data_IF_694416800070
#
_entry.id   IF_694416800070
#
_cell.length_a   1.000
_cell.length_b   1.000
_cell.length_c   1.000
_cell.angle_alpha   90.00
_cell.angle_beta   90.00
_cell.angle_gamma   90.00
#
_symmetry.space_group_name_H-M   'P 1'
#
loop_
_entity.id
_entity.type
_entity.pdbx_description
1 polymer ?
#
# COMPACT_ATOMS: atom_id res chain seq x y z
N UNK A 1 -9.28 -19.39 6.60
CA UNK A 1 -9.07 -18.02 7.16
C UNK A 1 -8.16 -18.01 8.44
N UNK A 2 -7.01 -17.10 8.71
CA UNK A 2 -6.26 -17.26 9.44
C UNK A 2 -6.10 -16.22 11.01
N UNK A 3 -7.40 -15.51 10.84
CA UNK A 3 -7.81 -14.71 11.98
C UNK A 3 -7.47 -15.79 13.45
N UNK A 4 -8.03 -16.41 13.76
CA UNK A 4 -7.48 -17.30 14.68
C UNK A 4 -6.35 -17.46 15.24
N UNK A 5 -5.37 -17.03 14.42
CA UNK A 5 -3.38 -17.59 14.63
C UNK A 5 -3.34 -15.90 15.16
N UNK A 6 -4.25 -15.37 14.83
CA UNK A 6 -4.07 -13.39 14.60
C UNK A 6 -4.40 -13.15 16.73
N UNK A 7 -5.52 -13.88 16.72
CA UNK A 7 -5.96 -13.42 17.77
C UNK A 7 -5.21 -13.29 19.43
N UNK A 8 -4.38 -14.57 19.53
CA UNK A 8 -2.84 -14.22 20.60
C UNK A 8 -2.40 -13.33 20.39
N UNK A 9 -1.75 -13.09 18.87
CA UNK A 9 -0.82 -11.77 18.65
C UNK A 9 -1.27 -10.44 18.68
N UNK A 10 -2.78 -10.04 18.79
CA UNK A 10 -3.24 -8.78 19.00
C UNK A 10 -2.41 -8.05 20.60
N UNK A 11 -2.24 -7.21 20.15
CA UNK A 11 -1.67 -6.10 21.05
C UNK A 11 -2.59 -6.14 22.42
N UNK A 12 -2.04 -6.13 23.37
CA UNK A 12 -2.89 -6.06 25.00
C UNK A 12 -3.62 -4.50 24.89
N UNK A 13 -2.11 -3.16 24.33
CA UNK A 13 -2.51 -2.14 24.64
C UNK A 13 -3.75 -1.41 23.55
N UNK A 14 -4.16 -2.60 22.33
CA UNK A 14 -5.33 -2.61 21.68
C UNK A 14 -6.64 -2.72 22.39
N UNK A 15 -6.53 -3.98 22.95
CA UNK A 15 -7.51 -4.34 23.46
C UNK A 15 -8.01 -3.51 24.35
N UNK A 16 -7.08 -3.30 25.38
CA UNK A 16 -7.43 -2.30 27.49
C UNK A 16 -7.07 -0.81 26.69
N UNK A 17 -6.50 -0.46 26.12
CA UNK A 17 -6.02 1.46 25.95
C UNK A 17 -7.22 1.70 24.81
N UNK A 18 -8.37 2.06 25.18
CA UNK A 18 -9.35 2.90 24.22
C UNK A 18 -8.47 4.11 23.18
N UNK A 19 -8.04 4.59 23.79
CA UNK A 19 -7.39 6.25 23.14
C UNK A 19 -6.53 5.55 22.13
N UNK A 20 -5.18 4.70 22.76
CA UNK A 20 -4.93 4.11 21.87
C UNK A 20 -5.24 3.55 20.36
N UNK A 21 -6.41 2.52 21.11
CA UNK A 21 -7.02 1.75 19.84
C UNK A 21 -7.46 2.79 18.85
N UNK A 22 -8.22 4.01 19.16
CA UNK A 22 -9.05 4.85 19.03
C UNK A 22 -7.59 5.61 17.48
N UNK A 23 -6.38 5.60 18.09
CA UNK A 23 -5.37 6.48 16.99
C UNK A 23 -4.56 5.35 16.16
N UNK A 24 -4.78 4.14 16.62
CA UNK A 24 -4.27 3.18 15.58
C UNK A 24 -5.25 2.95 14.16
N UNK A 25 -6.75 2.51 15.06
CA UNK A 25 -7.89 2.77 13.52
C UNK A 25 -7.89 4.21 12.98
N UNK A 26 -7.28 5.49 13.55
CA UNK A 26 -7.42 6.32 12.72
C UNK A 26 -6.02 6.88 11.64
N UNK A 27 -4.80 5.83 12.18
CA UNK A 27 -4.06 5.77 11.57
C UNK A 27 -3.84 4.91 10.16
N UNK A 28 -4.64 3.49 10.34
CA UNK A 28 -5.02 2.82 9.41
C UNK A 28 -6.09 3.42 8.35
N UNK A 29 -6.73 4.19 8.85
CA UNK A 29 -7.90 4.29 8.15
C UNK A 29 -8.68 3.53 7.52
N UNK A 30 -9.50 2.45 7.95
CA UNK A 30 -9.70 1.30 6.96
C UNK A 30 -10.97 1.87 6.56
N UNK A 31 -11.55 1.25 5.54
CA UNK A 31 -12.80 1.59 4.76
C UNK A 31 -14.11 0.94 6.04
N UNK A 32 -15.56 1.70 6.03
CA UNK A 32 -16.05 0.84 7.52
C UNK A 32 -16.55 -0.64 7.82
N UNK A 33 -16.19 -1.49 7.13
CA UNK A 33 -16.72 -2.83 6.42
C UNK A 33 -15.22 -3.35 6.82
N UNK A 34 -14.19 -2.94 6.76
CA UNK A 34 -12.99 -3.48 6.78
C UNK A 34 -12.32 -3.53 8.30
N UNK A 35 -12.51 -4.79 9.43
CA UNK A 35 -11.86 -5.36 10.15
C UNK A 35 -10.64 -5.00 10.50
N UNK A 36 -10.43 -4.40 11.49
CA UNK A 36 -9.07 -4.06 12.19
C UNK A 36 -8.73 -4.73 13.47
N UNK A 37 -7.95 -5.68 13.91
CA UNK A 37 -7.73 -6.78 14.61
C UNK A 37 -6.62 -6.05 15.51
N UNK A 38 -5.56 -5.09 15.25
CA UNK A 38 -4.66 -4.06 15.67
C UNK A 38 -3.04 -4.89 16.14
N UNK A 39 -2.66 -5.90 15.02
CA UNK A 39 -1.59 -6.18 15.43
C UNK A 39 -0.31 -5.12 14.97
N UNK A 40 0.82 -5.51 15.55
CA UNK A 40 1.76 -4.76 14.86
C UNK A 40 2.77 -5.08 13.52
N UNK A 41 3.20 -4.43 12.52
CA UNK A 41 3.81 -4.94 11.45
C UNK A 41 5.16 -5.89 11.52
N UNK A 42 5.79 -5.71 12.43
CA UNK A 42 6.39 -6.72 13.00
C UNK A 42 6.13 -8.25 13.79
N UNK A 43 4.98 -8.40 13.78
CA UNK A 43 4.37 -9.01 14.51
C UNK A 43 3.77 -10.31 13.08
N UNK A 44 3.08 -9.23 11.83
CA UNK A 44 2.77 -9.97 10.91
C UNK A 44 3.69 -10.65 9.62
N UNK A 45 5.02 -9.96 9.90
CA UNK A 45 6.20 -10.19 9.07
C UNK A 45 6.77 -11.50 9.76
N UNK A 46 6.68 -11.35 10.77
CA UNK A 46 6.82 -12.95 11.46
C UNK A 46 6.49 -13.67 11.65
N UNK A 47 4.80 -13.68 11.36
CA UNK A 47 3.71 -14.76 11.13
C UNK A 47 4.10 -15.29 10.06
N UNK A 48 4.24 -14.16 8.57
CA UNK A 48 4.12 -14.46 7.49
C UNK A 48 5.79 -15.11 6.82
N UNK A 49 6.56 -15.27 7.40
CA UNK A 49 7.76 -15.73 7.33
C UNK A 49 8.01 -16.68 7.98
N UNK A 50 6.95 -17.58 9.31
CA UNK A 50 7.04 -18.18 9.52
C UNK A 50 5.75 -19.73 8.61
N UNK A 51 5.14 -19.17 8.18
CA UNK A 51 4.40 -19.73 7.44
C UNK A 51 4.75 -19.58 5.73
N UNK A 52 5.46 -19.03 5.63
CA UNK A 52 5.99 -19.13 4.36
C UNK A 52 6.74 -19.99 4.38
N UNK A 53 7.64 -20.87 5.38
CA UNK A 53 8.55 -21.86 5.60
C UNK A 53 7.54 -23.33 5.71
N UNK A 54 6.67 -23.06 5.59
CA UNK A 54 5.63 -24.16 5.77
C UNK A 54 6.18 -25.08 7.70
N UNK A 55 6.51 -24.45 8.44
CA UNK A 55 6.81 -24.22 9.67
C UNK A 55 5.60 -23.54 11.06
N UNK A 56 4.59 -24.01 10.71
CA UNK A 56 4.02 -23.72 12.25
C UNK A 56 3.21 -25.00 12.50
N UNK A 57 4.05 -26.16 13.38
CA UNK A 57 3.10 -26.67 14.19
C UNK A 57 1.92 -26.13 15.66
N UNK A 58 1.06 -25.55 14.80
CA UNK A 58 -0.15 -24.77 15.93
C UNK A 58 -0.82 -26.37 16.20
N UNK A 59 -0.24 -26.22 17.70
CA UNK A 59 -1.17 -27.34 18.17
C UNK A 59 -1.88 -26.72 18.30
N UNK A 60 -3.46 -26.89 18.23
CA UNK A 60 -4.72 -26.39 18.92
C UNK A 60 -5.28 -27.77 19.59
N UNK A 61 -6.10 -27.04 20.63
CA UNK A 61 -6.88 -28.44 21.25
C UNK A 61 -7.55 -29.14 20.71
N UNK A 62 -8.21 -28.92 19.68
CA UNK A 62 -9.23 -29.08 19.04
C UNK A 62 -9.18 -29.90 17.16
N UNK A 63 -8.03 -30.58 16.96
CA UNK A 63 -7.14 -31.27 16.05
C UNK A 63 -7.52 -31.18 14.58
N UNK A 64 -7.51 -30.15 14.07
CA UNK A 64 -7.39 -29.66 12.41
C UNK A 64 -6.48 -28.35 11.95
N UNK A 65 -5.38 -29.25 11.59
CA UNK A 65 -4.34 -28.58 11.33
C UNK A 65 -3.80 -29.19 10.05
N UNK A 66 -4.44 -29.24 8.72
CA UNK A 66 -4.01 -29.56 7.56
C UNK A 66 -3.05 -28.27 7.19
N UNK A 67 -1.73 -28.48 7.24
CA UNK A 67 -0.48 -28.05 6.79
C UNK A 67 -0.65 -26.89 5.51
N UNK A 68 -1.02 -25.17 5.87
CA UNK A 68 -1.30 -24.49 4.99
C UNK A 68 0.15 -23.84 4.92
N UNK A 69 0.49 -24.73 4.08
CA UNK A 69 2.22 -23.64 3.41
C UNK A 69 1.84 -22.60 3.01
N UNK A 70 2.87 -21.80 2.76
CA UNK A 70 2.20 -19.89 2.35
C UNK A 70 2.00 -20.04 1.05
N UNK A 71 2.22 -20.68 0.26
CA UNK A 71 1.31 -20.99 -1.18
C UNK A 71 -0.03 -21.52 -1.32
N UNK A 72 -0.43 -22.56 -0.47
CA UNK A 72 -1.88 -22.62 -0.36
C UNK A 72 -2.30 -21.53 0.20
N UNK A 73 -1.68 -21.13 1.18
CA UNK A 73 -2.44 -19.88 1.54
C UNK A 73 -2.48 -18.49 0.72
N UNK A 74 -2.02 -18.53 -0.08
CA UNK A 74 -1.68 -17.39 -1.14
C UNK A 74 -3.34 -17.84 -2.08
N UNK A 75 -3.27 -18.75 -2.34
CA UNK A 75 -4.26 -19.42 -2.87
C UNK A 75 -5.84 -19.43 -2.17
N UNK A 76 -5.65 -19.44 -1.15
CA UNK A 76 -7.11 -19.09 -0.63
C UNK A 76 -7.35 -18.37 -0.25
N UNK A 77 -6.24 -16.98 0.33
CA UNK A 77 -6.44 -15.64 0.18
C UNK A 77 -7.08 -15.14 -1.37
N UNK A 78 -6.58 -15.63 -2.69
CA UNK A 78 -7.16 -15.35 -3.76
C UNK A 78 -8.85 -16.00 -4.58
N UNK A 79 -9.14 -16.86 -3.01
CA UNK A 79 -10.34 -17.32 -3.80
C UNK A 79 -11.60 -16.89 -2.85
N UNK A 80 -11.50 -16.27 -1.70
CA UNK A 80 -11.81 -15.89 -0.83
C UNK A 80 -12.83 -14.16 -0.87
N UNK A 81 -13.74 -13.95 -0.65
CA UNK A 81 -14.12 -12.31 -1.08
C UNK A 81 -13.43 -11.57 0.03
N UNK A 82 -13.44 -10.41 -0.74
CA UNK A 82 -11.79 -9.72 -0.30
C UNK A 82 -11.99 -8.84 0.99
N UNK A 83 -13.63 -8.53 0.63
CA UNK A 83 -14.18 -8.00 2.09
C UNK A 83 -14.39 -8.57 3.37
N UNK A 84 -14.09 -9.52 3.12
CA UNK A 84 -14.22 -10.49 4.15
C UNK A 84 -12.96 -10.98 4.97
N UNK A 85 -12.03 -10.61 4.51
CA UNK A 85 -10.74 -10.37 5.24
C UNK A 85 -10.61 -9.29 6.12
N UNK A 86 -9.70 -8.95 7.03
CA UNK A 86 -9.70 -8.47 8.28
C UNK A 86 -8.35 -7.45 7.47
N UNK A 87 -7.88 -6.52 8.09
CA UNK A 87 -6.79 -5.40 7.34
C UNK A 87 -5.51 -6.47 7.73
N UNK A 88 -5.22 -7.32 8.99
CA UNK A 88 -4.16 -7.97 9.00
C UNK A 88 -4.15 -8.97 7.95
N UNK A 89 -5.07 -9.92 7.73
CA UNK A 89 -5.34 -10.46 7.04
C UNK A 89 -4.67 -10.62 5.47
N UNK A 90 -5.33 -9.39 5.24
CA UNK A 90 -4.65 -8.53 3.79
C UNK A 90 -3.02 -8.07 4.00
N UNK A 91 -2.43 -7.78 4.73
CA UNK A 91 -1.34 -7.54 5.01
C UNK A 91 -0.19 -8.82 5.04
N UNK A 92 -0.73 -9.81 5.31
CA UNK A 92 -0.01 -10.69 5.62
C UNK A 92 -0.49 -11.90 4.33
N UNK A 93 -1.34 -11.97 3.36
CA UNK A 93 -1.07 -11.81 2.31
C UNK A 93 -0.28 -11.61 1.28
N UNK A 94 -0.05 -9.97 1.28
CA UNK A 94 0.65 -9.27 0.93
C UNK A 94 2.18 -9.60 1.00
N UNK A 95 2.32 -9.95 2.46
CA UNK A 95 3.79 -10.12 2.58
C UNK A 95 4.20 -11.90 2.49
N UNK A 96 3.16 -12.80 2.32
CA UNK A 96 3.66 -13.99 1.81
C UNK A 96 3.43 -14.39 -0.03
N UNK A 97 3.10 -13.13 -0.56
CA UNK A 97 3.64 -13.17 -2.17
C UNK A 97 4.85 -12.32 -2.05
N UNK A 98 5.19 -11.56 -1.41
CA UNK A 98 6.70 -10.82 -1.19
C UNK A 98 7.86 -11.92 -0.82
N UNK A 99 7.23 -13.19 -0.26
CA UNK A 99 8.19 -14.20 -0.01
C UNK A 99 7.98 -15.35 -0.10
N UNK A 100 7.24 -15.21 -1.55
CA UNK A 100 7.14 -16.81 -2.49
C UNK A 100 8.26 -16.96 -3.56
N UNK A 101 8.41 -17.78 -3.49
CA UNK A 101 9.87 -18.35 -4.27
C UNK A 101 9.20 -18.79 -5.41
N UNK A 102 9.02 -18.01 -6.37
CA UNK A 102 7.97 -18.31 -7.60
C UNK A 102 9.19 -17.29 -9.08
N UNK A 103 8.78 -17.41 -10.36
CA UNK A 103 9.26 -16.58 -11.53
C UNK A 103 8.19 -15.44 -11.31
N UNK A 104 8.40 -14.64 -12.42
CA UNK A 104 7.63 -13.68 -12.28
C UNK A 104 6.32 -13.11 -12.54
N UNK A 105 6.31 -14.62 -13.50
CA UNK A 105 4.58 -14.45 -14.16
C UNK A 105 3.93 -15.12 -13.56
N UNK A 106 4.44 -16.15 -12.49
CA UNK A 106 3.94 -16.97 -11.54
C UNK A 106 3.34 -15.43 -10.13
N UNK A 107 4.42 -14.82 -10.30
CA UNK A 107 3.59 -13.63 -9.27
C UNK A 107 2.95 -12.94 -9.76
N UNK A 108 3.42 -12.43 -10.94
CA UNK A 108 1.96 -11.76 -11.22
C UNK A 108 0.38 -11.99 -11.60
N UNK A 109 0.51 -13.32 -11.59
CA UNK A 109 -0.59 -13.85 -11.88
C UNK A 109 -1.38 -13.67 -10.31
N UNK A 110 -0.45 -14.07 -9.24
CA UNK A 110 -0.57 -13.48 -7.66
C UNK A 110 -1.36 -12.45 -7.42
N UNK A 111 -0.87 -11.61 -8.14
CA UNK A 111 -0.97 -9.93 -7.96
C UNK A 111 -1.97 -9.79 -8.68
N UNK A 112 -2.71 -9.96 -10.14
CA UNK A 112 -3.63 -9.99 -10.45
C UNK A 112 -5.01 -10.11 -9.66
N UNK A 113 -5.08 -10.73 -8.12
CA UNK A 113 -5.92 -11.51 -7.74
C UNK A 113 -5.74 -10.50 -6.14
N UNK A 114 -4.60 -10.00 -5.73
CA UNK A 114 -4.37 -8.95 -4.64
C UNK A 114 -4.19 -7.67 -4.91
N UNK A 115 -3.58 -7.00 -5.87
CA UNK A 115 -4.06 -5.63 -6.27
C UNK A 115 -5.24 -5.28 -6.63
N UNK A 116 -6.50 -5.58 -6.68
CA UNK A 116 -7.78 -5.17 -6.95
C UNK A 116 -8.65 -5.68 -5.60
N UNK A 117 -8.11 -6.41 -4.47
CA UNK A 117 -8.52 -6.38 -3.51
C UNK A 117 -8.09 -5.53 -1.91
N UNK A 118 -6.80 -4.72 -2.88
CA UNK A 118 -5.84 -3.60 -1.69
C UNK A 118 -7.13 -2.57 -1.61
N UNK A 119 -7.70 -2.23 -0.47
CA UNK A 119 -8.75 -1.16 -0.04
C UNK A 119 -8.48 0.06 0.83
N UNK A 120 -6.74 -0.13 1.32
CA UNK A 120 -6.61 1.00 2.00
C UNK A 120 -4.71 1.18 1.96
N UNK A 121 -4.34 2.34 2.09
CA UNK A 121 -2.85 2.77 2.13
C UNK A 121 -1.62 1.93 2.63
N UNK A 122 -2.28 1.42 3.69
CA UNK A 122 -1.16 0.31 4.71
C UNK A 122 -0.83 -0.74 4.11
N UNK A 123 -1.80 -1.51 3.23
CA UNK A 123 -2.10 -2.39 2.71
C UNK A 123 -0.96 -2.35 1.52
N UNK A 124 -0.77 -1.22 0.47
CA UNK A 124 -0.38 -1.09 -0.64
C UNK A 124 0.91 -0.63 -0.59
N UNK A 125 1.04 0.14 0.61
CA UNK A 125 2.67 0.85 0.69
C UNK A 125 3.66 0.02 1.60
N UNK A 126 2.54 -0.77 2.41
CA UNK A 126 3.58 -1.86 3.31
C UNK A 126 3.92 -3.47 1.98
N UNK A 127 3.16 -3.56 1.09
CA UNK A 127 2.91 -4.55 -0.29
C UNK A 127 4.55 -4.06 -0.66
N UNK A 128 4.58 -3.19 -1.49
CA UNK A 128 5.32 -2.17 -2.36
C UNK A 128 6.67 -2.20 -1.54
N UNK A 129 6.67 -1.91 -0.28
CA UNK A 129 7.91 -1.36 0.68
C UNK A 129 8.81 -2.61 1.05
N UNK A 130 7.50 -3.84 0.77
CA UNK A 130 8.52 -4.91 0.94
C UNK A 130 8.57 -6.31 0.16
N UNK A 131 8.67 -5.53 -1.58
CA UNK A 131 8.14 -6.36 -2.88
C UNK A 131 10.04 -6.39 -2.94
N UNK A 132 10.60 -6.77 -2.45
CA UNK A 132 12.38 -6.56 -2.94
C UNK A 132 12.27 -7.48 -4.38
N UNK A 133 11.92 -8.44 -4.60
CA UNK A 133 11.92 -8.93 -5.92
C UNK A 133 11.28 -8.20 -7.09
N UNK A 134 10.99 -6.86 -6.92
CA UNK A 134 10.73 -5.61 -8.00
C UNK A 134 12.31 -5.43 -8.07
N UNK A 135 13.05 -5.32 -7.60
CA UNK A 135 14.53 -4.77 -7.64
C UNK A 135 15.09 -6.03 -8.38
N UNK A 136 15.00 -7.14 -8.45
CA UNK A 136 15.43 -8.23 -9.31
C UNK A 136 14.94 -8.43 -10.91
N UNK A 137 13.82 -7.90 -11.09
CA UNK A 137 12.79 -8.47 -12.46
C UNK A 137 13.55 -6.67 -13.29
N UNK A 138 13.54 -7.22 -14.56
CA UNK A 138 13.88 -6.24 -15.57
C UNK A 138 12.81 -5.27 -15.15
N UNK A 139 13.74 -3.76 -15.53
CA UNK A 139 12.94 -2.48 -15.84
C UNK A 139 11.77 -2.65 -17.03
N UNK A 140 11.81 -2.94 -17.91
CA UNK A 140 11.53 -3.01 -19.03
C UNK A 140 9.77 -3.67 -18.74
N UNK A 141 9.98 -4.80 -18.21
CA UNK A 141 9.18 -6.22 -17.99
C UNK A 141 8.21 -5.65 -16.51
N UNK A 142 8.94 -5.04 -15.76
CA UNK A 142 7.72 -4.43 -14.30
C UNK A 142 7.26 -3.32 -15.00
N UNK A 143 7.92 -2.34 -15.83
CA UNK A 143 7.20 -0.86 -16.58
C UNK A 143 6.19 -1.48 -16.78
N UNK A 144 6.02 -2.29 -18.02
CA UNK A 144 5.24 -2.96 -18.47
C UNK A 144 3.66 -3.67 -18.00
N UNK A 145 4.02 -4.43 -16.83
CA UNK A 145 3.81 -5.10 -15.86
C UNK A 145 2.67 -3.93 -15.33
N UNK A 146 3.25 -2.99 -14.79
CA UNK A 146 2.35 -1.58 -14.01
C UNK A 146 1.63 -1.03 -14.84
N UNK A 147 1.94 -0.85 -16.14
CA UNK A 147 1.02 0.15 -17.19
C UNK A 147 -0.48 -0.41 -16.83
N UNK A 148 -1.18 -1.76 -16.54
CA UNK A 148 -2.45 -2.02 -16.47
C UNK A 148 -3.04 -0.95 -15.28
N UNK A 149 -2.63 -0.86 -14.03
CA UNK A 149 -2.82 -0.64 -13.02
C UNK A 149 -2.91 1.03 -12.61
N UNK A 150 -1.85 1.80 -13.82
CA UNK A 150 -1.97 3.30 -13.92
C UNK A 150 -2.96 3.69 -14.47
N UNK A 151 -3.55 2.23 -15.64
CA UNK A 151 -4.79 2.82 -16.86
C UNK A 151 -6.20 2.34 -15.64
N UNK A 152 -6.00 1.74 -14.54
CA UNK A 152 -7.43 1.39 -13.40
C UNK A 152 -8.18 3.14 -13.40
N UNK A 153 -9.46 3.01 -13.04
CA UNK A 153 -10.10 3.52 -12.40
C UNK A 153 -10.46 3.62 -10.77
N UNK A 154 -10.08 2.23 -10.22
CA UNK A 154 -9.51 2.43 -8.92
C UNK A 154 -8.76 2.69 -7.86
N UNK A 155 -8.85 3.53 -7.14
CA UNK A 155 -7.94 4.13 -5.90
C UNK A 155 -6.52 3.50 -5.74
N UNK A 156 -6.80 2.16 -4.94
CA UNK A 156 -5.88 1.49 -4.96
C UNK A 156 -5.25 0.58 -5.97
N UNK A 157 -5.46 0.60 -6.95
CA UNK A 157 -4.56 -0.25 -8.08
C UNK A 157 -3.72 0.70 -8.55
N UNK A 158 -4.72 2.04 -9.03
CA UNK A 158 -3.38 3.61 -9.43
C UNK A 158 -2.43 3.49 -8.30
N UNK A 159 -2.84 3.24 -7.31
CA UNK A 159 -1.71 3.82 -5.79
C UNK A 159 -0.54 2.82 -5.64
N UNK A 160 -1.30 1.63 -6.04
CA UNK A 160 -0.38 0.26 -6.31
C UNK A 160 1.21 0.90 -7.39
N UNK A 161 0.63 1.09 -8.55
CA UNK A 161 1.56 1.43 -10.03
C UNK A 161 2.32 2.49 -9.65
N UNK A 162 1.71 3.80 -9.05
CA UNK A 162 2.62 4.90 -8.42
C UNK A 162 3.39 4.46 -7.33
N UNK A 163 3.47 3.71 -6.40
CA UNK A 163 3.90 3.28 -4.98
C UNK A 163 5.33 2.30 -5.38
N UNK A 164 4.99 1.44 -6.61
CA UNK A 164 5.52 0.55 -6.92
C UNK A 164 7.05 0.98 -7.58
N UNK A 165 6.58 2.29 -8.80
CA UNK A 165 7.11 3.09 -9.01
C UNK A 165 8.53 4.07 -8.61
N UNK A 166 7.87 4.24 -7.15
CA UNK A 166 8.49 5.22 -6.46
C UNK A 166 9.70 4.68 -5.70
N UNK A 167 9.22 3.46 -5.33
CA UNK A 167 10.02 2.25 -4.66
C UNK A 167 11.06 1.48 -5.76
N UNK A 168 11.14 1.22 -7.00
CA UNK A 168 11.79 0.64 -7.52
C UNK A 168 11.80 1.16 -9.33
N UNK A 169 11.14 2.14 -9.31
CA UNK A 169 11.56 2.87 -10.77
C UNK A 169 12.08 4.65 -11.36
N UNK A 170 12.64 4.73 -9.54
CA UNK A 170 13.29 5.72 -9.55
C UNK A 170 15.35 6.26 -9.82
N UNK A 171 15.01 5.91 -10.78
CA UNK A 171 16.35 5.69 -11.01
C UNK A 171 16.95 6.59 -12.38
N UNK A 172 18.08 6.72 -12.78
CA UNK A 172 18.83 7.07 -14.32
C UNK A 172 18.10 6.50 -15.48
N UNK A 173 17.75 7.11 -16.38
CA UNK A 173 16.72 6.71 -17.26
C UNK A 173 15.54 5.95 -17.18
N UNK A 174 14.69 6.32 -16.16
CA UNK A 174 13.72 5.75 -15.82
C UNK A 174 12.44 6.74 -15.27
N UNK A 175 13.27 7.76 -14.17
CA UNK A 175 12.62 8.93 -13.65
C UNK A 175 11.70 9.86 -14.76
N UNK A 176 11.92 10.12 -16.10
CA UNK A 176 11.61 10.84 -17.06
C UNK A 176 10.03 9.59 -17.18
N UNK A 177 10.09 8.70 -17.56
CA UNK A 177 9.22 7.64 -18.20
C UNK A 177 8.09 7.63 -17.13
N UNK A 178 8.63 7.70 -15.47
CA UNK A 178 8.14 7.99 -14.67
C UNK A 178 6.86 9.19 -14.85
N UNK A 179 7.89 9.86 -14.46
CA UNK A 179 6.99 11.60 -13.97
C UNK A 179 5.62 12.10 -15.90
N UNK A 180 6.51 11.28 -16.90
CA UNK A 180 5.62 11.62 -17.62
C UNK A 180 4.18 10.63 -17.36
N UNK A 181 4.42 9.27 -16.61
CA UNK A 181 3.07 9.03 -16.38
C UNK A 181 2.18 9.19 -15.43
N UNK A 182 3.05 9.76 -14.15
CA UNK A 182 2.66 10.55 -13.36
C UNK A 182 1.59 11.68 -14.05
N UNK A 183 1.96 12.60 -15.09
CA UNK A 183 1.39 14.00 -15.62
C UNK A 183 0.54 13.48 -16.00
N UNK A 184 0.30 12.58 -16.56
CA UNK A 184 -0.76 12.21 -17.23
C UNK A 184 -1.70 11.56 -16.91
N UNK A 185 -1.91 11.43 -15.26
CA UNK A 185 -2.85 10.71 -14.93
C UNK A 185 -4.25 11.51 -14.67
N UNK A 186 -5.45 10.79 -15.44
CA UNK A 186 -6.99 11.23 -15.31
C UNK A 186 -6.96 11.19 -13.63
N UNK A 187 -6.74 12.21 -12.88
CA UNK A 187 -7.54 12.06 -11.61
C UNK A 187 -8.65 11.74 -11.11
N UNK A 188 -9.73 12.59 -12.44
CA UNK A 188 -11.04 12.60 -12.28
C UNK A 188 -11.80 11.35 -13.04
N UNK A 189 -10.93 10.56 -13.36
CA UNK A 189 -11.29 9.36 -13.63
C UNK A 189 -11.37 7.75 -12.65
N UNK A 190 -10.68 8.31 -11.60
CA UNK A 190 -10.38 7.73 -10.69
C UNK A 190 -11.23 7.35 -9.32
N UNK A 191 -12.05 6.07 -9.30
CA UNK A 191 -13.19 5.99 -8.67
C UNK A 191 -12.26 5.73 -7.24
N UNK A 192 -12.61 6.58 -5.92
CA UNK A 192 -12.27 5.86 -4.38
C UNK A 192 -13.66 5.97 -3.89
N UNK A 193 -13.30 4.73 -3.01
CA UNK A 193 -14.53 4.69 -1.67
C UNK A 193 -14.33 5.35 -0.76
N UNK A 194 -13.32 5.94 -0.72
CA UNK A 194 -13.29 7.26 0.62
C UNK A 194 -14.37 8.38 0.31
N UNK A 195 -14.80 8.80 1.21
CA UNK A 195 -15.59 10.00 1.60
C UNK A 195 -14.73 11.35 1.53
N UNK A 196 -14.84 12.27 1.05
CA UNK A 196 -14.30 13.77 1.93
C UNK A 196 -14.59 14.47 2.57
N UNK A 197 -14.18 14.69 3.36
CA UNK A 197 -15.05 15.28 4.64
C UNK A 197 -14.43 17.02 4.51
N UNK A 198 -15.04 17.74 4.74
CA UNK A 198 -14.72 18.74 5.21
C UNK A 198 -14.39 19.63 6.72
N UNK A 199 -13.67 19.96 7.18
CA UNK A 199 -12.84 20.70 8.26
C UNK A 199 -12.34 19.14 9.14
N UNK A 200 -11.58 19.21 10.20
CA UNK A 200 -11.43 18.06 11.36
C UNK A 200 -12.16 17.53 12.03
N UNK A 201 -12.61 16.22 11.98
CA UNK A 201 -13.45 15.48 12.58
C UNK A 201 -13.23 15.79 14.07
N UNK A 202 -14.65 15.84 14.78
CA UNK A 202 -14.17 15.23 16.38
C UNK A 202 -14.16 14.19 16.71
N UNK A 203 -14.03 13.45 16.04
CA UNK A 203 -14.06 11.75 15.97
C UNK A 203 -13.80 11.06 15.06
N UNK A 204 -13.31 9.46 15.35
CA UNK A 204 -12.47 8.86 13.89
C UNK A 204 -14.05 8.52 13.52
N UNK A 205 -13.77 8.99 12.09
CA UNK A 205 -14.85 8.81 10.83
C UNK A 205 -14.04 7.51 9.62
N UNK A 206 -14.12 6.72 9.37
CA UNK A 206 -13.47 5.75 9.03
C UNK A 206 -13.64 5.74 7.26
N UNK A 207 -13.02 5.23 6.69
CA UNK A 207 -13.02 5.58 5.18
C UNK A 207 -13.60 7.16 5.07
N UNK A 208 -13.07 8.02 5.37
CA UNK A 208 -12.98 9.68 5.50
C UNK A 208 -11.71 10.09 5.16
N UNK A 209 -11.27 11.21 4.38
CA UNK A 209 -10.35 11.77 3.83
C UNK A 209 -10.25 13.21 3.96
N UNK A 210 -9.29 14.09 4.61
CA UNK A 210 -9.37 15.44 4.24
C UNK A 210 -8.20 15.87 2.71
N UNK A 211 -9.23 16.21 1.86
CA UNK A 211 -8.68 16.49 0.55
C UNK A 211 -9.16 16.04 -0.57
N UNK A 212 -9.11 16.39 -1.78
CA UNK A 212 -9.62 15.97 -2.97
C UNK A 212 -9.59 14.35 -3.21
N UNK A 213 -10.55 14.21 -4.07
CA UNK A 213 -10.85 12.30 -4.63
C UNK A 213 -9.85 12.26 -6.06
N UNK A 214 -9.08 11.50 -5.92
CA UNK A 214 -8.76 10.15 -5.77
C UNK A 214 -7.59 10.38 -4.30
N UNK A 215 -7.82 11.02 -3.01
CA UNK A 215 -6.70 11.28 -2.14
C UNK A 215 -5.66 10.34 -1.85
N UNK A 216 -5.80 8.84 -1.67
CA UNK A 216 -4.55 8.46 -1.85
C UNK A 216 -4.08 8.33 -2.90
N UNK A 217 -4.52 8.06 -4.26
CA UNK A 217 -3.30 8.96 -5.60
C UNK A 217 -2.78 9.91 -5.84
N UNK A 218 -3.29 10.68 -5.68
CA UNK A 218 -3.04 12.39 -5.26
C UNK A 218 -1.69 12.39 -4.03
N UNK A 219 -1.58 11.69 -2.83
CA UNK A 219 -0.55 11.56 -2.05
C UNK A 219 0.15 10.60 -2.04
N UNK A 220 0.29 9.45 -3.29
CA UNK A 220 0.84 8.30 -3.71
C UNK A 220 2.32 9.75 -4.44
N UNK A 221 1.10 10.43 -5.28
CA UNK A 221 1.84 11.29 -7.03
C UNK A 221 3.03 12.00 -5.87
N UNK A 222 2.65 12.21 -4.77
CA UNK A 222 3.10 13.69 -4.00
C UNK A 222 4.04 13.56 -3.39
N UNK A 223 4.16 11.95 -2.94
CA UNK A 223 5.54 11.37 -1.82
C UNK A 223 6.10 10.75 -3.04
N UNK A 224 6.06 10.19 -4.47
CA UNK A 224 6.66 9.74 -5.57
C UNK A 224 7.82 11.28 -5.61
N UNK A 225 7.20 12.26 -5.80
CA UNK A 225 8.04 13.27 -6.35
C UNK A 225 8.83 13.94 -4.79
N UNK A 226 8.18 13.68 -3.59
CA UNK A 226 9.33 14.03 -2.42
C UNK A 226 10.15 13.13 -2.16
N UNK A 227 10.00 12.33 -2.71
CA UNK A 227 11.02 10.69 -2.93
C UNK A 227 12.09 11.07 -4.31
N UNK A 228 11.40 11.61 -5.11
CA UNK A 228 12.17 11.89 -6.36
C UNK A 228 13.34 13.54 -5.88
N UNK A 229 12.78 14.23 -5.25
CA UNK A 229 13.43 15.25 -4.87
C UNK A 229 14.63 14.91 -4.07
N UNK A 230 14.70 13.95 -2.95
CA UNK A 230 15.81 14.14 -2.74
C UNK A 230 16.91 12.70 -3.28
N UNK A 231 16.70 12.34 -4.72
CA UNK A 231 17.54 11.64 -5.32
C UNK A 231 18.09 12.60 -6.24
N UNK A 232 17.27 13.39 -6.92
CA UNK A 232 17.36 13.94 -8.31
C UNK A 232 16.23 15.18 -8.14
N UNK A 233 17.23 16.66 -7.14
CA UNK A 233 16.53 17.05 -6.96
C UNK A 233 16.20 18.33 -7.84
N UNK A 234 17.57 18.69 -8.95
CA UNK A 234 17.05 20.18 -9.69
C UNK A 234 15.97 19.32 -10.77
N UNK A 235 16.31 18.19 -11.19
CA UNK A 235 15.26 17.59 -12.22
C UNK A 235 13.62 17.40 -11.54
N UNK A 236 13.87 16.91 -10.05
CA UNK A 236 12.30 17.59 -9.41
C UNK A 236 11.62 18.11 -9.47
N UNK A 237 12.33 19.57 -9.38
CA UNK A 237 12.24 21.07 -9.12
C UNK A 237 11.53 21.59 -10.63
N UNK A 238 12.02 21.41 -11.40
CA UNK A 238 12.05 21.30 -12.44
C UNK A 238 11.01 20.95 -13.30
N UNK A 239 10.60 19.61 -13.37
CA UNK A 239 9.38 18.95 -13.49
C UNK A 239 8.62 19.53 -13.08
N UNK A 240 7.80 19.42 -11.76
CA UNK A 240 6.82 20.11 -10.96
C UNK A 240 6.64 21.72 -11.26
N UNK A 241 7.57 22.38 -11.90
CA UNK A 241 7.29 23.75 -12.34
C UNK A 241 6.76 23.52 -13.60
N UNK A 242 6.66 23.06 -14.34
CA UNK A 242 6.09 22.51 -16.21
C UNK A 242 5.12 21.70 -15.95
N UNK A 243 4.86 20.54 -14.99
CA UNK A 243 4.02 19.84 -14.99
C UNK A 243 2.87 19.98 -14.97
N UNK A 244 1.80 19.61 -15.66
CA UNK A 244 0.39 19.90 -15.19
C UNK A 244 -0.62 19.17 -14.28
N UNK A 245 0.31 18.41 -13.55
CA UNK A 245 -0.56 18.04 -12.16
C UNK A 245 -1.40 19.08 -11.36
N UNK A 246 -2.15 18.38 -10.62
CA UNK A 246 -3.25 19.49 -9.86
C UNK A 246 -2.68 20.25 -8.78
N UNK A 247 -3.02 21.73 -8.65
CA UNK A 247 -2.51 22.61 -7.21
C UNK A 247 -2.77 21.78 -6.03
N UNK A 248 -3.39 21.18 -5.59
CA UNK A 248 -3.53 20.02 -4.31
C UNK A 248 -2.31 19.08 -4.32
N UNK A 249 -2.03 18.29 -5.64
CA UNK A 249 -0.93 17.47 -5.28
C UNK A 249 0.10 18.22 -5.28
N UNK A 250 0.56 19.15 -5.74
CA UNK A 250 1.47 20.37 -5.52
C UNK A 250 1.88 20.60 -3.99
N UNK A 251 0.68 20.54 -3.61
CA UNK A 251 0.40 21.44 -2.15
C UNK A 251 0.77 20.09 -1.39
N UNK A 252 0.39 19.11 -2.03
CA UNK A 252 0.97 18.05 -0.73
C UNK A 252 2.31 17.34 -1.16
N UNK A 253 3.19 17.60 -2.19
CA UNK A 253 4.40 17.18 -2.47
C UNK A 253 5.29 18.27 -1.35
N UNK A 254 4.61 19.60 -1.52
CA UNK A 254 5.41 20.33 -0.61
C UNK A 254 5.42 20.03 0.62
N UNK A 255 4.54 19.92 0.81
CA UNK A 255 3.87 19.23 2.84
C UNK A 255 4.83 17.98 3.10
N UNK A 256 4.92 17.05 1.76
CA UNK A 256 5.62 15.65 2.42
C UNK A 256 7.75 16.20 2.69
N UNK A 257 7.80 16.84 1.39
CA UNK A 257 9.05 17.24 1.23
C UNK A 257 10.09 17.51 2.60
N UNK A 258 8.49 18.73 2.97
CA UNK A 258 8.97 18.98 4.61
C UNK A 258 8.77 18.58 5.55
N UNK A 259 7.91 17.51 5.95
CA UNK A 259 7.47 16.60 6.85
C UNK A 259 8.73 15.34 6.79
N UNK A 260 9.53 15.09 5.64
CA UNK A 260 10.54 14.56 5.54
C UNK A 260 11.75 14.75 5.92
N UNK A 261 11.45 16.02 6.16
CA UNK A 261 13.24 16.79 6.50
C UNK A 261 13.94 16.57 5.18
N UNK A 262 13.26 16.34 3.95
CA UNK A 262 14.58 16.12 2.63
C UNK A 262 15.57 17.62 2.45
N UNK A 263 14.39 18.62 2.65
CA UNK A 263 15.16 20.01 2.55
C UNK A 263 14.10 20.93 3.33
N UNK A 264 14.09 22.35 3.64
CA UNK A 264 13.85 23.57 4.39
C UNK A 264 13.19 24.14 3.68
N UNK A 265 13.63 24.04 2.29
CA UNK A 265 13.70 25.17 1.28
C UNK A 265 12.80 24.43 0.13
N UNK A 266 11.70 24.42 0.23
CA UNK A 266 10.37 24.20 -1.13
C UNK A 266 9.39 25.09 -0.52
N UNK A 267 9.11 26.15 -1.56
CA UNK A 267 8.32 26.54 -1.58
C UNK A 267 7.01 26.33 -3.08
N UNK A 268 5.40 26.35 -2.70
CA UNK A 268 4.82 25.51 -3.77
C UNK A 268 4.69 26.85 -4.48
N UNK A 269 5.44 27.07 -5.48
CA UNK A 269 5.78 28.48 -6.17
C UNK A 269 6.55 29.75 -5.45
#
# INVERSE_FOLDING_TARGET
>A
MIGHLLQPLVCERFKNDARYREGHLRVVNALPQRKVLGLHTPEMKMLAKQLSRGGGEAVMPDGVCRCCNGTELIKCFGNVPSATLSHEEMMIWGFLINLEKCDDESRFEMLSKFVPAMDNWAVCDAFCANAKWMTRTDKERLWSFLQQWFDSHREFEVRFAVVASMCYMLCDGWIDKVFRRIDNLCFDSIESEYRTIKGKPKTVQEGSVQGASPYYVRMGVAWLLATALAKFPDFTRSFVNISNLPEDVVKLYVRKARESFRTRTVSAL
#
